data_IF_170771509747
#
_entry.id   IF_170771509747
#
_cell.length_a   1.000
_cell.length_b   1.000
_cell.length_c   1.000
_cell.angle_alpha   90.00
_cell.angle_beta   90.00
_cell.angle_gamma   90.00
#
_symmetry.space_group_name_H-M   'P 1'
#
loop_
_entity.id
_entity.type
_entity.pdbx_description
1 polymer ?
#
# COMPACT_ATOMS: atom_id res chain seq x y z
N UNK A 1 1.05 13.47 15.51
CA UNK A 1 1.49 13.97 14.15
C UNK A 1 2.83 13.83 13.92
N UNK A 2 3.75 13.01 12.76
CA UNK A 2 4.58 12.36 12.80
C UNK A 2 5.34 13.48 11.61
N UNK A 3 6.70 13.14 12.27
CA UNK A 3 8.08 14.12 11.00
C UNK A 3 8.72 13.28 10.78
N UNK A 4 9.47 13.44 9.78
CA UNK A 4 11.02 13.07 9.36
C UNK A 4 11.40 12.25 10.56
N UNK A 5 11.77 12.77 11.60
CA UNK A 5 12.83 12.54 12.41
C UNK A 5 12.02 11.35 13.31
N UNK A 6 10.89 11.37 13.47
CA UNK A 6 10.62 9.91 14.07
C UNK A 6 10.21 8.63 13.29
N UNK A 7 10.78 8.93 11.93
CA UNK A 7 10.91 7.18 11.13
C UNK A 7 12.33 6.59 11.85
N UNK A 8 12.40 5.23 12.03
CA UNK A 8 13.73 4.86 12.09
C UNK A 8 14.17 3.72 10.84
N UNK A 9 15.13 4.12 10.53
CA UNK A 9 15.69 2.79 9.97
C UNK A 9 15.56 1.45 10.47
N UNK A 10 15.34 0.54 9.59
CA UNK A 10 15.27 -0.74 10.19
C UNK A 10 13.46 -1.21 10.73
N UNK A 11 12.75 0.11 11.18
CA UNK A 11 11.24 -0.32 11.88
C UNK A 11 10.55 -0.65 11.36
N UNK A 12 9.43 -1.73 11.80
CA UNK A 12 8.73 -2.36 11.20
C UNK A 12 6.94 -1.69 11.88
N UNK A 13 5.91 -1.62 11.08
CA UNK A 13 4.73 -1.58 11.65
C UNK A 13 3.58 -1.99 10.95
N UNK A 14 2.53 -2.53 11.44
CA UNK A 14 1.21 -2.78 11.14
C UNK A 14 -0.03 -3.04 10.86
N UNK A 15 -0.55 -2.47 9.60
CA UNK A 15 -1.64 -1.90 9.83
C UNK A 15 -3.17 -2.71 9.36
N UNK A 16 -4.24 -2.64 9.79
CA UNK A 16 -5.45 -3.30 9.33
C UNK A 16 -5.81 -4.07 10.28
N UNK A 17 -6.40 -5.48 9.82
CA UNK A 17 -6.96 -5.85 8.88
C UNK A 17 -7.99 -5.31 7.91
N UNK A 18 -8.02 -5.02 7.09
CA UNK A 18 -9.24 -4.65 6.12
C UNK A 18 -9.74 -6.06 5.29
N UNK A 19 -11.03 -6.09 5.61
CA UNK A 19 -11.52 -7.97 4.89
C UNK A 19 -12.16 -6.58 3.63
N UNK A 20 -11.78 -7.67 2.50
CA UNK A 20 -12.14 -7.42 1.31
C UNK A 20 -13.37 -7.96 0.80
N UNK A 21 -14.57 -7.59 0.43
CA UNK A 21 -15.72 -8.36 -0.09
C UNK A 21 -16.03 -8.89 -1.44
N UNK A 22 -16.76 -9.34 -1.73
CA UNK A 22 -16.81 -9.74 -3.27
C UNK A 22 -17.21 -8.30 -3.92
N UNK A 23 -18.27 -7.90 -3.54
CA UNK A 23 -19.15 -7.33 -3.60
C UNK A 23 -17.86 -5.89 -4.60
N UNK A 24 -16.88 -5.32 -3.23
CA UNK A 24 -16.16 -4.54 -3.57
C UNK A 24 -14.93 -4.87 -4.86
N UNK A 25 -14.97 -5.88 -4.96
CA UNK A 25 -13.95 -6.63 -5.92
C UNK A 25 -14.61 -6.13 -7.01
N UNK A 26 -16.12 -6.22 -6.88
CA UNK A 26 -16.62 -6.10 -8.66
C UNK A 26 -16.86 -4.92 -8.80
N UNK A 27 -17.07 -4.00 -8.09
CA UNK A 27 -17.57 -2.61 -8.07
C UNK A 27 -16.46 -2.14 -8.56
N UNK A 28 -15.03 -2.07 -8.33
CA UNK A 28 -13.74 -1.58 -8.45
C UNK A 28 -13.73 -1.97 -9.52
N UNK A 29 -13.86 -3.08 -10.10
CA UNK A 29 -13.33 -3.65 -11.82
C UNK A 29 -14.20 -3.45 -12.13
N UNK A 30 -15.59 -3.09 -12.57
CA UNK A 30 -16.39 -2.77 -13.12
C UNK A 30 -16.43 -1.16 -13.28
N UNK A 31 -15.69 -0.67 -12.88
CA UNK A 31 -15.14 0.99 -12.83
C UNK A 31 -14.04 0.73 -14.01
N UNK A 32 -13.04 0.76 -13.15
CA UNK A 32 -11.36 0.61 -13.41
C UNK A 32 -11.05 -0.64 -13.79
N UNK A 33 -11.02 -1.73 -13.90
CA UNK A 33 -10.50 -2.99 -14.73
C UNK A 33 -11.44 -3.71 -14.62
N UNK A 34 -12.34 -3.67 -15.89
CA UNK A 34 -13.46 -4.58 -16.28
C UNK A 34 -12.84 -6.10 -16.92
N UNK A 35 -12.20 -6.61 -16.76
CA UNK A 35 -11.74 -7.72 -16.81
C UNK A 35 -12.38 -8.68 -16.69
N UNK A 36 -13.44 -9.98 -17.54
CA UNK A 36 -13.97 -11.18 -16.71
C UNK A 36 -13.50 -11.85 -15.61
N UNK A 37 -12.23 -11.85 -15.19
CA UNK A 37 -11.58 -12.53 -14.04
C UNK A 37 -11.66 -11.78 -13.14
N UNK A 38 -12.14 -10.82 -13.01
CA UNK A 38 -12.65 -9.64 -11.51
C UNK A 38 -14.09 -9.53 -11.84
N UNK A 39 -14.68 -10.27 -12.65
CA UNK A 39 -16.25 -9.41 -12.39
C UNK A 39 -17.07 -11.05 -12.10
N UNK A 40 -16.42 -12.04 -12.86
CA UNK A 40 -17.73 -13.49 -12.99
C UNK A 40 -16.93 -14.01 -12.32
N UNK A 41 -17.35 -15.35 -11.83
CA UNK A 41 -17.01 -16.24 -10.85
C UNK A 41 -16.16 -17.38 -11.96
N UNK A 42 -17.79 -17.92 -13.04
CA UNK A 42 -17.31 -19.09 -13.58
C UNK A 42 -15.74 -18.09 -14.73
N UNK A 43 -16.12 -17.11 -15.04
CA UNK A 43 -14.77 -16.84 -16.01
C UNK A 43 -13.51 -16.55 -15.04
N UNK A 44 -13.41 -16.01 -13.70
CA UNK A 44 -12.46 -16.56 -13.27
C UNK A 44 -11.34 -17.98 -12.72
N UNK A 45 -13.17 -18.85 -12.14
CA UNK A 45 -12.07 -20.40 -12.71
C UNK A 45 -11.97 -20.87 -13.42
N UNK A 46 -11.91 -20.26 -14.56
CA UNK A 46 -11.57 -20.53 -16.15
C UNK A 46 -10.05 -19.80 -16.23
N UNK A 47 -9.74 -18.60 -15.49
CA UNK A 47 -8.23 -17.94 -16.03
C UNK A 47 -7.49 -19.12 -15.04
N UNK A 48 -6.25 -17.73 -15.28
CA UNK A 48 -4.80 -18.44 -14.42
C UNK A 48 -5.10 -18.22 -13.29
N UNK A 49 -6.00 -17.27 -12.47
CA UNK A 49 -6.53 -16.72 -11.77
C UNK A 49 -6.73 -18.07 -10.65
N UNK A 50 -7.59 -19.29 -11.08
CA UNK A 50 -8.49 -20.20 -10.41
C UNK A 50 -9.59 -19.73 -9.91
N UNK A 51 -10.22 -18.48 -9.62
CA UNK A 51 -11.06 -18.02 -9.24
C UNK A 51 -11.20 -16.27 -8.88
N UNK A 52 -12.45 -15.67 -8.54
CA UNK A 52 -12.95 -14.28 -8.58
C UNK A 52 -11.59 -13.71 -7.54
N UNK A 53 -10.88 -12.82 -7.69
CA UNK A 53 -9.54 -11.79 -7.49
C UNK A 53 -9.59 -10.46 -7.59
N UNK A 54 -9.36 -9.91 -6.32
CA UNK A 54 -9.72 -8.30 -6.92
C UNK A 54 -8.19 -8.01 -7.98
N UNK A 55 -8.73 -7.26 -8.90
CA UNK A 55 -7.72 -6.30 -9.38
C UNK A 55 -6.37 -5.89 -8.50
N UNK A 56 -5.50 -6.12 -9.68
CA UNK A 56 -4.14 -5.82 -9.17
C UNK A 56 -4.25 -4.14 -8.43
N UNK A 57 -5.01 -3.63 -9.52
CA UNK A 57 -4.98 -1.78 -8.89
C UNK A 57 -5.86 -1.63 -7.79
N UNK A 58 -6.97 -2.91 -7.65
CA UNK A 58 -7.59 -2.22 -6.34
C UNK A 58 -6.77 -2.99 -5.05
N UNK A 59 -6.08 -3.81 -5.64
CA UNK A 59 -4.77 -4.85 -4.01
C UNK A 59 -4.27 -3.09 -3.73
N UNK A 60 -3.88 -2.12 -4.58
CA UNK A 60 -2.66 -1.36 -4.55
C UNK A 60 -3.76 -0.22 -3.95
N UNK A 61 -4.97 -0.09 -4.24
CA UNK A 61 -6.17 0.91 -3.27
C UNK A 61 -5.79 0.73 -2.24
N UNK A 62 -6.18 -0.92 -1.74
CA UNK A 62 -6.40 -1.28 -0.25
C UNK A 62 -4.95 -1.04 0.41
N UNK A 63 -3.98 -1.48 -0.40
CA UNK A 63 -2.80 -1.09 0.50
C UNK A 63 -2.96 0.89 0.60
N UNK A 64 -3.17 1.95 -0.38
CA UNK A 64 -3.08 2.78 0.07
C UNK A 64 -3.72 3.67 1.01
N UNK A 65 -5.21 2.86 1.38
CA UNK A 65 -5.81 3.37 2.10
C UNK A 65 -5.47 2.50 3.80
N UNK A 66 -4.63 1.41 4.06
CA UNK A 66 -4.05 1.13 5.03
C UNK A 66 -3.02 2.21 5.23
N UNK A 67 -1.82 2.50 4.47
CA UNK A 67 -0.79 3.43 4.93
C UNK A 67 -1.44 4.96 5.56
N UNK A 68 -2.62 5.16 4.11
CA UNK A 68 -3.28 6.42 4.72
C UNK A 68 -3.49 6.59 6.14
N UNK A 69 -4.90 5.53 6.74
CA UNK A 69 -5.63 5.20 8.16
C UNK A 69 -4.47 4.69 8.86
N UNK A 70 -3.29 4.52 8.42
CA UNK A 70 -2.23 3.73 9.82
C UNK A 70 -0.64 4.54 10.14
N UNK A 71 -0.58 5.72 9.31
CA UNK A 71 0.27 6.59 8.99
C UNK A 71 0.40 7.94 8.38
N UNK A 72 -0.35 8.06 7.36
CA UNK A 72 -0.34 8.99 6.30
C UNK A 72 -1.17 10.32 7.18
N UNK A 73 -1.98 10.50 7.91
CA UNK A 73 -3.63 10.78 8.08
C UNK A 73 -2.73 11.73 9.24
N UNK A 74 -2.35 11.15 10.13
CA UNK A 74 -1.30 11.76 11.61
C UNK A 74 0.46 11.51 11.10
N UNK A 75 0.56 12.21 9.86
CA UNK A 75 2.19 13.34 9.89
C UNK A 75 1.63 13.90 8.82
N UNK A 76 3.49 14.09 8.95
CA UNK A 76 3.57 15.89 7.29
C UNK A 76 3.58 15.31 6.57
N UNK A 77 2.72 14.19 6.24
CA UNK A 77 2.98 13.51 4.95
C UNK A 77 3.10 14.81 3.39
N UNK A 78 3.60 14.63 2.50
CA UNK A 78 3.87 15.56 1.80
C UNK A 78 3.88 14.91 -0.22
N UNK A 79 3.56 13.45 0.12
CA UNK A 79 3.12 12.44 -1.07
C UNK A 79 4.62 11.94 -1.59
N UNK A 80 4.34 11.31 -2.54
CA UNK A 80 5.46 10.18 -2.99
C UNK A 80 5.68 10.57 -5.12
N UNK A 81 6.80 10.94 -5.25
CA UNK A 81 7.35 11.23 -6.68
C UNK A 81 7.13 9.82 -7.49
N UNK A 82 6.75 8.68 -7.11
CA UNK A 82 6.57 7.49 -7.80
C UNK A 82 6.99 6.47 -6.98
N UNK A 83 6.43 5.04 -7.60
CA UNK A 83 6.74 3.95 -6.75
C UNK A 83 8.10 3.50 -7.79
N UNK A 84 8.99 2.78 -7.28
CA UNK A 84 10.60 1.74 -7.43
C UNK A 84 9.75 0.46 -7.96
N UNK A 85 8.90 -0.30 -6.85
CA UNK A 85 8.56 -1.18 -7.23
C UNK A 85 7.43 -2.14 -6.66
N UNK A 86 6.62 -2.39 -7.69
CA UNK A 86 5.18 -2.88 -7.30
C UNK A 86 5.05 -4.58 -7.87
N UNK A 87 5.01 -5.06 -6.91
CA UNK A 87 4.79 -7.14 -7.17
C UNK A 87 3.95 -7.43 -6.83
N UNK A 88 2.49 -8.08 -7.45
CA UNK A 88 1.79 -8.98 -7.05
C UNK A 88 1.97 -10.35 -6.92
N UNK A 89 1.85 -10.99 -5.78
CA UNK A 89 2.74 -12.18 -5.51
C UNK A 89 1.52 -13.22 -5.97
N UNK A 90 0.35 -12.98 -5.45
CA UNK A 90 -0.47 -14.29 -4.92
C UNK A 90 -2.31 -13.29 -5.12
N UNK A 91 -2.84 -13.81 -5.55
CA UNK A 91 -4.82 -13.16 -5.85
C UNK A 91 -4.98 -12.76 -4.55
N UNK A 92 -5.82 -11.93 -4.37
CA UNK A 92 -6.61 -11.37 -3.13
C UNK A 92 -7.97 -11.94 -3.26
N UNK A 93 -8.45 -12.42 -2.38
CA UNK A 93 -9.64 -13.61 -2.88
C UNK A 93 -11.01 -12.41 -2.33
N UNK A 94 -12.10 -12.84 -2.18
CA UNK A 94 -13.33 -12.50 -1.61
C UNK A 94 -13.03 -13.07 -0.51
N UNK A 95 -13.89 -12.28 0.59
CA UNK A 95 -13.57 -12.70 2.21
C UNK A 95 -11.72 -12.35 2.94
N UNK A 96 -11.20 -12.26 2.00
CA UNK A 96 -10.02 -12.52 2.64
C UNK A 96 -9.37 -10.84 3.33
N UNK A 97 -8.76 -11.38 4.79
CA UNK A 97 -8.23 -10.08 5.36
C UNK A 97 -6.70 -9.58 5.18
N UNK A 98 -6.80 -8.40 4.81
CA UNK A 98 -5.52 -7.76 3.89
C UNK A 98 -4.93 -6.77 5.17
N UNK A 99 -3.62 -7.18 5.49
CA UNK A 99 -2.99 -6.32 6.65
C UNK A 99 -1.59 -5.53 5.90
N UNK A 100 -1.33 -4.35 6.37
CA UNK A 100 -0.08 -3.74 5.79
C UNK A 100 1.00 -3.46 6.48
N UNK A 101 2.55 -4.46 6.24
CA UNK A 101 3.06 -4.33 7.21
C UNK A 101 4.53 -3.49 6.26
N UNK A 102 4.76 -2.37 6.90
CA UNK A 102 5.64 -1.08 6.99
C UNK A 102 6.86 -1.18 7.52
N UNK A 103 8.12 -1.47 6.58
CA UNK A 103 9.11 -1.21 6.83
C UNK A 103 9.85 -0.07 6.45
N UNK A 104 10.79 0.58 7.15
CA UNK A 104 11.16 2.07 7.32
C UNK A 104 13.03 1.16 6.31
N UNK A 105 12.89 1.63 5.40
CA UNK A 105 14.52 0.85 4.67
C UNK A 105 15.32 2.08 4.80
N UNK A 106 15.03 2.83 4.52
CA UNK A 106 16.57 3.93 4.84
C UNK A 106 15.77 5.42 4.41
N UNK A 107 16.24 6.86 4.98
CA UNK A 107 15.94 7.65 5.16
C UNK A 107 16.84 8.97 4.85
N UNK A 108 16.71 10.03 4.21
CA UNK A 108 17.79 10.97 4.09
C UNK A 108 16.95 12.47 3.72
N UNK A 109 17.88 13.55 3.65
CA UNK A 109 17.06 14.79 4.12
C UNK A 109 17.59 15.13 2.25
N UNK A 110 16.29 16.04 2.06
CA UNK A 110 16.59 16.53 0.68
C UNK A 110 18.13 17.60 0.56
N UNK A 111 18.34 17.46 -0.55
CA UNK A 111 19.75 18.61 -0.66
C UNK A 111 19.07 19.81 -0.66
N UNK A 112 18.42 19.99 -1.50
CA UNK A 112 17.39 21.13 -2.31
C UNK A 112 16.59 21.98 -1.68
N UNK A 113 16.15 21.13 -0.99
CA UNK A 113 14.73 21.07 0.21
C UNK A 113 15.00 21.24 1.74
N UNK A 114 15.23 21.11 2.78
CA UNK A 114 16.26 21.14 3.79
C UNK A 114 15.02 20.67 4.58
N UNK A 115 13.82 22.02 4.70
CA UNK A 115 12.36 21.35 5.13
C UNK A 115 12.26 19.67 5.18
N UNK A 116 12.35 19.37 4.10
CA UNK A 116 11.85 17.61 3.63
C UNK A 116 13.08 16.69 3.86
N UNK A 117 11.91 15.83 4.27
CA UNK A 117 13.01 14.32 4.56
C UNK A 117 12.14 13.43 3.90
N UNK A 118 13.05 12.44 3.07
CA UNK A 118 12.67 11.22 2.70
C UNK A 118 12.89 10.04 2.66
N UNK A 119 11.46 9.86 3.28
CA UNK A 119 11.76 8.26 3.71
C UNK A 119 11.44 6.93 2.70
N UNK A 120 11.91 5.96 2.55
CA UNK A 120 11.83 4.96 1.35
C UNK A 120 11.66 3.83 2.52
N UNK A 121 10.45 3.35 2.15
CA UNK A 121 9.47 2.48 2.54
C UNK A 121 9.36 0.98 1.93
N UNK A 122 9.29 -0.12 2.87
CA UNK A 122 9.05 -1.69 1.80
C UNK A 122 7.53 -1.69 2.50
N UNK A 123 6.26 -1.89 1.54
CA UNK A 123 5.15 -2.31 2.35
C UNK A 123 4.79 -3.54 1.45
N UNK A 124 4.21 -4.53 2.74
CA UNK A 124 4.90 -5.74 2.25
C UNK A 124 3.08 -6.01 2.29
N UNK A 125 2.10 -6.64 1.55
CA UNK A 125 0.63 -7.32 2.21
C UNK A 125 0.48 -7.93 2.12
N UNK A 126 -0.16 -8.90 3.52
CA UNK A 126 -0.62 -9.81 4.16
C UNK A 126 -1.97 -10.28 4.40
N UNK A 127 -2.36 -11.40 3.73
CA UNK A 127 -3.03 -12.13 4.09
C UNK A 127 -3.58 -12.77 5.75
N UNK A 128 -4.97 -13.41 5.80
CA UNK A 128 -5.52 -14.26 7.26
C UNK A 128 -4.40 -15.27 7.47
N UNK A 129 -3.63 -15.88 6.73
CA UNK A 129 -2.80 -16.69 6.55
C UNK A 129 -1.08 -16.34 6.81
N UNK A 130 -0.92 -15.06 7.10
CA UNK A 130 0.17 -14.10 6.88
C UNK A 130 1.14 -14.43 5.62
N UNK A 131 0.09 -14.85 4.39
CA UNK A 131 1.16 -15.04 2.99
C UNK A 131 1.15 -13.72 2.69
N UNK A 132 2.13 -13.44 2.26
CA UNK A 132 2.63 -12.14 1.30
C UNK A 132 1.63 -12.09 0.36
N UNK A 133 0.29 -10.97 -0.33
CA UNK A 133 -0.05 -11.51 -1.48
C UNK A 133 0.42 -10.23 -2.50
N UNK A 134 1.16 -9.19 -1.75
CA UNK A 134 1.71 -7.89 -2.21
C UNK A 134 2.87 -7.55 -1.93
N UNK A 135 4.00 -6.93 -3.10
CA UNK A 135 5.26 -6.08 -2.26
C UNK A 135 5.48 -4.97 -3.28
N UNK A 136 5.60 -3.65 -2.44
CA UNK A 136 6.03 -2.33 -2.50
C UNK A 136 6.90 -1.53 -2.25
N UNK A 137 7.67 -0.98 -2.82
CA UNK A 137 8.46 -0.08 -2.62
C UNK A 137 8.69 1.21 -3.16
N UNK A 138 8.72 2.73 -2.18
CA UNK A 138 8.18 3.81 -2.57
C UNK A 138 8.96 4.44 -1.78
N UNK A 139 9.65 6.11 -2.19
CA UNK A 139 9.74 6.91 -1.34
C UNK A 139 8.85 8.21 -1.13
N UNK A 140 8.86 8.13 0.31
CA UNK A 140 7.58 9.17 0.51
C UNK A 140 8.11 10.43 1.35
N UNK A 141 7.52 11.72 0.93
CA UNK A 141 8.27 13.03 1.61
C UNK A 141 7.59 13.46 2.82
N UNK A 142 8.43 13.38 3.79
CA UNK A 142 7.42 14.41 5.51
C UNK A 142 8.09 15.28 5.54
N UNK A 143 7.48 16.28 6.06
CA UNK A 143 8.34 17.69 6.65
C UNK A 143 9.00 17.30 7.92
N UNK A 144 9.78 18.52 8.10
CA UNK A 144 11.07 18.10 9.04
C UNK A 144 10.38 19.16 10.16
N UNK A 145 10.47 18.25 11.86
CA UNK A 145 10.11 19.49 12.69
C UNK A 145 10.66 20.86 12.74
N UNK A 146 12.05 20.80 12.43
CA UNK A 146 12.68 22.15 12.39
C UNK A 146 13.07 22.95 10.68
N UNK A 147 12.56 22.37 9.99
CA UNK A 147 12.77 22.56 8.70
C UNK A 147 11.39 23.87 8.00
N UNK A 148 10.93 24.34 9.27
CA UNK A 148 10.17 26.08 9.02
C UNK A 148 11.63 26.89 8.71
N UNK A 149 11.12 27.38 7.23
CA UNK A 149 12.34 28.10 6.65
C UNK A 149 12.11 29.92 7.63
N UNK A 150 13.20 30.23 8.23
CA UNK A 150 13.17 31.12 9.54
C UNK A 150 12.66 32.33 8.10
#
# INVERSE_FOLDING_TARGET
>A
MRYFEDFAEGHSETHGPKTVTREEIIAFASEYDPQPMHLDEDAARQSMLGGLSASGWHTCVIMMRLLADGMLLDSSSMGSPGIEEMRWLKPVRPGDQISARITVLDKRVSKSRPEIGFVRLQIELLNQHGEKVAHEVHTHMFGRRNGQAK
#
